data_IF_640207679240
#
_entry.id   IF_640207679240
#
_cell.length_a   1.000
_cell.length_b   1.000
_cell.length_c   1.000
_cell.angle_alpha   90.00
_cell.angle_beta   90.00
_cell.angle_gamma   90.00
#
_symmetry.space_group_name_H-M   'P 1'
#
loop_
_entity.id
_entity.type
_entity.pdbx_description
1 polymer ?
#
# COMPACT_ATOMS: atom_id res chain seq x y z
N UNK A 1 -15.02 -30.67 6.95
CA UNK A 1 -13.51 -30.68 6.02
C UNK A 1 -13.40 -29.17 6.07
N UNK A 2 -12.27 -28.81 6.85
CA UNK A 2 -11.82 -27.55 6.37
C UNK A 2 -10.98 -27.38 5.09
N UNK A 3 -11.49 -26.38 3.98
CA UNK A 3 -10.58 -26.07 2.31
C UNK A 3 -9.29 -26.11 2.63
N UNK A 4 -8.79 -26.61 1.75
CA UNK A 4 -6.89 -26.42 2.00
C UNK A 4 -6.89 -25.01 1.04
N UNK A 5 -6.00 -24.39 1.32
CA UNK A 5 -5.58 -23.38 0.52
C UNK A 5 -5.65 -22.90 -0.98
N UNK A 6 -5.71 -24.46 -1.98
CA UNK A 6 -6.12 -24.49 -3.47
C UNK A 6 -7.22 -24.47 -3.92
N UNK A 7 -8.36 -25.21 -3.38
CA UNK A 7 -9.84 -25.35 -2.52
C UNK A 7 -9.96 -24.03 -3.08
N UNK A 8 -10.02 -23.40 -1.66
CA UNK A 8 -10.41 -21.68 -1.21
C UNK A 8 -10.51 -21.05 -2.47
N UNK A 9 -8.92 -21.32 -3.27
CA UNK A 9 -8.28 -19.81 -4.43
C UNK A 9 -9.83 -20.30 -5.38
N UNK A 10 -9.59 -21.93 -5.80
CA UNK A 10 -10.66 -21.72 -6.86
C UNK A 10 -12.40 -21.78 -6.53
N UNK A 11 -12.59 -21.56 -5.02
CA UNK A 11 -13.92 -21.42 -4.99
C UNK A 11 -14.03 -19.94 -5.29
N UNK A 12 -13.21 -19.01 -4.34
CA UNK A 12 -13.34 -17.59 -4.33
C UNK A 12 -13.34 -16.83 -5.71
N UNK A 13 -12.70 -17.96 -6.55
CA UNK A 13 -12.74 -17.19 -8.29
C UNK A 13 -13.79 -17.48 -8.95
N UNK A 14 -14.87 -17.89 -8.12
CA UNK A 14 -16.52 -18.46 -9.25
C UNK A 14 -17.19 -17.82 -8.40
N UNK A 15 -17.30 -17.47 -6.88
CA UNK A 15 -17.79 -16.63 -5.51
C UNK A 15 -18.72 -15.08 -6.64
N UNK A 16 -18.00 -14.66 -7.03
CA UNK A 16 -18.30 -13.23 -7.75
C UNK A 16 -18.68 -13.62 -9.22
N UNK A 17 -19.61 -12.96 -10.18
CA UNK A 17 -19.55 -13.15 -11.68
C UNK A 17 -18.63 -12.40 -12.00
N UNK A 18 -18.59 -11.19 -11.62
CA UNK A 18 -17.12 -10.52 -12.04
C UNK A 18 -16.29 -10.37 -11.39
N UNK A 19 -14.98 -10.44 -12.35
CA UNK A 19 -13.50 -10.11 -11.81
C UNK A 19 -13.18 -9.37 -11.11
N UNK A 20 -13.87 -8.16 -11.85
CA UNK A 20 -13.57 -6.99 -11.10
C UNK A 20 -15.49 -6.26 -10.59
N UNK A 21 -15.38 -5.83 -9.95
CA UNK A 21 -16.85 -4.87 -9.66
C UNK A 21 -16.79 -4.03 -8.27
N UNK A 22 -16.25 -2.72 -9.20
CA UNK A 22 -15.44 -1.67 -8.24
C UNK A 22 -16.68 -1.18 -7.28
N UNK A 23 -16.71 -0.61 -6.05
CA UNK A 23 -17.39 -0.46 -5.17
C UNK A 23 -17.09 -1.09 -3.44
N UNK A 24 -17.08 -0.01 -2.82
CA UNK A 24 -16.42 -0.21 -1.45
C UNK A 24 -17.96 -0.67 -0.61
N UNK A 25 -19.09 -1.21 -0.38
CA UNK A 25 -20.18 -0.85 0.14
C UNK A 25 -20.20 -2.43 0.64
N UNK A 26 -19.78 -3.57 -0.26
CA UNK A 26 -19.78 -4.98 0.09
C UNK A 26 -18.30 -5.29 0.76
N UNK A 27 -17.63 -5.07 0.26
CA UNK A 27 -16.02 -5.51 0.88
C UNK A 27 -16.29 -4.60 2.20
N UNK A 28 -16.43 -3.44 2.40
CA UNK A 28 -16.37 -2.46 3.76
C UNK A 28 -17.49 -2.74 4.62
N UNK A 29 -18.82 -3.82 4.27
CA UNK A 29 -19.57 -4.10 5.32
C UNK A 29 -19.04 -5.41 5.73
N UNK A 30 -18.63 -6.16 5.17
CA UNK A 30 -17.35 -7.57 5.84
C UNK A 30 -16.67 -7.03 6.33
N UNK A 31 -15.62 -6.00 6.06
CA UNK A 31 -14.73 -5.42 6.91
C UNK A 31 -15.45 -4.93 8.38
N UNK A 32 -16.80 -4.16 8.38
CA UNK A 32 -17.04 -3.65 9.55
C UNK A 32 -17.23 -5.02 10.33
N UNK A 33 -18.04 -6.01 9.79
CA UNK A 33 -18.76 -7.07 10.41
C UNK A 33 -17.33 -7.95 10.81
N UNK A 34 -16.26 -8.11 10.36
CA UNK A 34 -14.96 -8.20 10.79
C UNK A 34 -14.35 -7.59 11.98
N UNK A 35 -15.31 -6.29 11.78
CA UNK A 35 -14.18 -5.31 12.19
C UNK A 35 -12.28 -4.87 12.46
N UNK A 36 -12.08 -5.12 11.31
CA UNK A 36 -10.57 -4.81 10.38
C UNK A 36 -10.25 -3.70 9.80
N UNK A 37 -10.96 -2.93 9.90
CA UNK A 37 -10.97 -1.76 9.21
C UNK A 37 -9.80 -0.64 9.81
N UNK A 38 -9.47 -1.23 10.75
CA UNK A 38 -7.97 -0.61 11.57
C UNK A 38 -6.84 -1.55 11.44
N UNK A 39 -6.22 -1.85 10.42
CA UNK A 39 -5.50 -3.58 10.56
C UNK A 39 -4.00 -3.08 11.39
N UNK A 40 -3.81 -2.46 11.41
CA UNK A 40 -2.07 -2.02 12.10
C UNK A 40 -2.69 -0.23 12.81
N UNK A 41 -1.28 0.07 14.05
CA UNK A 41 -1.31 1.38 14.76
C UNK A 41 -1.84 2.00 13.58
N UNK A 42 -0.05 1.92 12.54
CA UNK A 42 -0.17 3.14 11.80
C UNK A 42 -0.81 2.13 10.29
N UNK A 43 -1.25 2.96 9.37
CA UNK A 43 -1.52 2.67 7.84
C UNK A 43 -1.38 3.16 6.87
N UNK A 44 -0.72 2.36 5.76
CA UNK A 44 -0.32 3.48 4.49
C UNK A 44 -0.61 2.82 3.64
N UNK A 45 -1.34 3.74 2.61
CA UNK A 45 -2.19 3.32 1.01
C UNK A 45 -1.13 3.59 -0.05
N UNK A 46 -0.57 3.14 -0.96
CA UNK A 46 0.30 2.80 -1.68
C UNK A 46 -0.27 2.99 -2.93
N UNK A 47 -0.85 3.93 -4.01
CA UNK A 47 -0.97 3.56 -5.05
C UNK A 47 -0.06 4.53 -6.59
N UNK A 48 -0.24 3.93 -7.40
CA UNK A 48 0.33 4.10 -8.76
C UNK A 48 0.56 3.15 -9.71
N UNK A 49 0.95 3.92 -10.64
CA UNK A 49 0.96 2.62 -11.94
C UNK A 49 1.87 2.27 -11.85
N UNK A 50 3.35 2.77 -11.50
CA UNK A 50 4.35 2.27 -11.15
C UNK A 50 4.71 2.48 -9.64
N UNK A 51 6.08 1.72 -9.21
CA UNK A 51 7.02 1.56 -8.19
C UNK A 51 5.97 0.63 -6.65
N UNK A 52 4.80 0.72 -6.78
CA UNK A 52 3.62 0.81 -5.85
C UNK A 52 4.63 -0.45 -5.36
N UNK A 53 4.98 -1.83 -5.29
CA UNK A 53 5.21 -2.81 -4.25
C UNK A 53 6.82 -2.31 -4.31
N UNK A 54 7.51 -2.00 -4.81
CA UNK A 54 9.31 -1.81 -4.74
C UNK A 54 9.32 -0.58 -3.07
N UNK A 55 7.97 0.73 -3.92
CA UNK A 55 8.00 1.21 -2.33
C UNK A 55 7.25 0.47 -1.02
N UNK A 56 6.43 -0.36 -1.23
CA UNK A 56 5.96 -1.38 -0.33
C UNK A 56 7.14 -1.85 0.41
N UNK A 57 8.48 -2.59 -0.54
CA UNK A 57 9.19 -3.66 0.06
C UNK A 57 10.08 -2.36 0.69
N UNK A 58 10.48 -1.09 0.27
CA UNK A 58 11.05 -0.07 1.17
C UNK A 58 10.74 0.11 2.77
N UNK A 59 9.48 0.28 2.81
CA UNK A 59 8.93 0.65 3.93
C UNK A 59 8.65 -0.19 5.25
N UNK A 60 8.53 -1.28 4.27
CA UNK A 60 8.64 -2.55 5.07
C UNK A 60 10.57 -3.35 5.96
N UNK A 61 10.76 -2.40 5.15
CA UNK A 61 12.26 -3.05 5.35
C UNK A 61 12.86 -1.67 6.29
N UNK A 62 12.61 -0.63 6.06
CA UNK A 62 12.91 0.80 7.54
C UNK A 62 12.00 0.51 8.16
N UNK A 63 10.90 0.17 8.41
CA UNK A 63 10.02 -0.41 9.29
C UNK A 63 10.36 -1.26 10.42
N UNK A 64 10.97 -2.70 10.07
CA UNK A 64 11.32 -3.48 10.30
C UNK A 64 12.80 -3.30 11.23
N UNK A 65 13.99 -2.38 10.48
CA UNK A 65 14.81 -1.99 10.92
C UNK A 65 14.89 -0.89 12.30
N UNK A 66 13.20 -0.79 12.85
CA UNK A 66 13.25 0.53 13.72
C UNK A 66 12.26 -0.81 14.43
N UNK A 67 12.80 -2.03 14.02
CA UNK A 67 11.74 -2.74 15.36
C UNK A 67 10.27 -2.95 15.23
N UNK A 68 9.41 -2.42 14.20
CA UNK A 68 8.19 -2.60 13.96
C UNK A 68 7.57 -3.59 13.89
N UNK A 69 6.77 -4.13 14.04
CA UNK A 69 5.83 -5.29 13.37
C UNK A 69 4.83 -4.53 12.46
N UNK A 70 5.05 -5.57 10.97
CA UNK A 70 5.01 -5.01 10.12
C UNK A 70 3.55 -6.06 9.21
N UNK A 71 2.72 -5.70 9.00
CA UNK A 71 1.68 -6.00 7.99
C UNK A 71 2.20 -5.63 6.69
N UNK A 72 2.25 -6.05 5.26
CA UNK A 72 2.34 -5.98 4.07
C UNK A 72 1.54 -7.07 3.33
N UNK A 73 0.81 -5.83 2.15
CA UNK A 73 -0.22 -6.89 0.98
C UNK A 73 0.08 -6.07 -0.02
N UNK A 74 0.91 -7.16 -1.14
CA UNK A 74 0.97 -6.61 -2.73
C UNK A 74 0.18 -7.66 -3.46
N UNK A 75 0.49 -6.67 -4.66
CA UNK A 75 -0.91 -7.65 -5.90
C UNK A 75 0.29 -7.03 -7.28
N UNK A 76 0.10 -8.01 -8.48
CA UNK A 76 -0.18 -9.79 -7.74
C UNK A 76 1.06 -10.34 -7.44
N UNK A 77 0.93 -11.87 -7.31
CA UNK A 77 2.07 -12.69 -6.85
C UNK A 77 2.65 -13.36 -8.06
N UNK A 78 3.91 -13.69 -7.84
CA UNK A 78 4.61 -14.50 -8.99
C UNK A 78 4.44 -15.76 -8.98
N UNK A 79 4.67 -16.52 -7.96
CA UNK A 79 4.47 -17.83 -7.98
C UNK A 79 3.59 -18.72 -6.77
N UNK A 80 3.17 -17.95 -5.82
CA UNK A 80 2.62 -18.52 -4.66
C UNK A 80 1.72 -17.48 -3.84
N UNK A 81 0.35 -17.32 -3.83
CA UNK A 81 -0.98 -16.66 -3.11
C UNK A 81 -0.40 -15.64 -2.02
N UNK A 82 0.50 -16.75 -0.77
CA UNK A 82 1.42 -16.03 0.20
C UNK A 82 1.87 -15.35 0.17
N UNK A 83 2.62 -14.95 -1.29
CA UNK A 83 3.67 -13.56 -1.33
C UNK A 83 2.62 -11.67 -1.11
N UNK A 84 1.47 -12.64 -1.57
CA UNK A 84 0.50 -11.55 -1.41
C UNK A 84 -0.09 -10.59 0.16
N UNK A 85 0.61 -11.72 1.18
CA UNK A 85 0.44 -11.27 2.46
C UNK A 85 1.67 -11.72 3.28
N UNK A 86 2.42 -10.67 3.77
CA UNK A 86 3.47 -10.95 4.30
C UNK A 86 3.43 -10.09 6.29
N UNK A 87 4.01 -10.84 6.67
CA UNK A 87 3.76 -10.51 8.20
C UNK A 87 5.80 -10.29 8.26
N UNK A 88 6.03 -9.10 9.41
CA UNK A 88 7.45 -9.12 9.91
C UNK A 88 8.46 -9.85 8.39
N UNK A 89 8.52 -9.37 7.20
CA UNK A 89 9.12 -9.86 6.20
C UNK A 89 8.97 -11.27 5.77
N UNK A 90 8.00 -11.90 6.42
CA UNK A 90 8.02 -13.56 5.94
C UNK A 90 6.60 -13.72 5.32
N UNK A 91 5.98 -14.21 4.08
CA UNK A 91 4.90 -14.91 3.93
C UNK A 91 4.42 -15.50 4.90
N UNK A 92 2.91 -15.47 4.72
CA UNK A 92 2.03 -16.17 5.64
C UNK A 92 2.12 -17.28 5.55
N UNK A 93 1.53 -18.27 6.31
CA UNK A 93 1.25 -19.81 5.60
C UNK A 93 0.15 -20.67 5.62
N UNK A 94 0.11 -21.20 4.58
CA UNK A 94 -1.13 -21.68 4.13
C UNK A 94 -2.32 -21.77 4.96
N UNK A 95 -2.04 -22.35 6.26
CA UNK A 95 -3.14 -22.57 7.62
C UNK A 95 -3.55 -21.49 7.90
N UNK A 96 -3.13 -20.16 7.94
CA UNK A 96 -3.43 -18.71 8.55
C UNK A 96 -4.39 -18.20 7.45
N UNK A 97 -3.81 -18.64 6.27
CA UNK A 97 -4.76 -18.02 4.90
C UNK A 97 -6.25 -18.80 5.04
N UNK A 98 -5.89 -19.96 5.04
CA UNK A 98 -7.46 -21.18 5.06
C UNK A 98 -7.61 -20.13 6.61
N UNK A 99 -7.58 -20.15 7.65
CA UNK A 99 -8.14 -19.45 9.08
C UNK A 99 -9.12 -18.21 8.56
N UNK A 100 -8.08 -17.38 7.91
CA UNK A 100 -8.54 -16.03 7.83
C UNK A 100 -10.15 -16.21 6.35
N UNK A 101 -9.95 -16.70 5.32
CA UNK A 101 -10.67 -17.45 4.30
C UNK A 101 -11.83 -17.99 5.44
N UNK A 102 -11.63 -18.71 5.98
CA UNK A 102 -13.52 -19.30 7.11
C UNK A 102 -14.09 -18.18 7.82
N UNK A 103 -12.64 -17.40 8.38
CA UNK A 103 -13.50 -16.13 9.01
C UNK A 103 -14.20 -15.09 8.18
N UNK A 104 -13.73 -15.23 7.01
CA UNK A 104 -14.76 -14.28 5.92
C UNK A 104 -15.85 -15.14 5.33
N UNK A 105 -16.10 -15.92 4.93
CA UNK A 105 -17.01 -16.92 4.63
C UNK A 105 -18.19 -16.94 5.81
N UNK A 106 -17.81 -16.83 7.00
CA UNK A 106 -18.30 -16.88 8.46
C UNK A 106 -19.62 -15.73 8.27
N UNK A 107 -18.39 -14.55 7.71
CA UNK A 107 -18.66 -13.40 8.12
C UNK A 107 -19.41 -12.44 7.09
N UNK A 108 -19.14 -12.35 5.45
CA UNK A 108 -19.54 -12.49 4.56
C UNK A 108 -21.15 -12.52 4.38
N UNK A 109 -21.90 -13.90 4.74
CA UNK A 109 -23.12 -14.00 4.40
C UNK A 109 -23.39 -14.48 3.22
N UNK A 110 -24.91 -13.25 3.07
CA UNK A 110 -24.76 -13.50 1.74
C UNK A 110 -24.72 -12.38 0.96
N UNK A 111 -23.24 -11.71 1.29
CA UNK A 111 -22.62 -10.85 0.37
C UNK A 111 -21.62 -11.84 -0.19
N UNK A 112 -21.76 -11.65 -2.02
CA UNK A 112 -20.69 -11.90 -2.72
C UNK A 112 -19.53 -10.78 -3.13
N UNK A 113 -18.44 -11.94 -2.60
CA UNK A 113 -16.95 -10.54 -3.03
C UNK A 113 -15.96 -11.34 -4.08
N UNK A 114 -15.63 -10.41 -4.67
CA UNK A 114 -14.41 -10.30 -5.38
C UNK A 114 -13.08 -11.33 -5.01
N UNK A 115 -12.56 -11.92 -5.73
CA UNK A 115 -11.10 -12.36 -5.40
C UNK A 115 -10.33 -11.61 -4.65
N UNK A 116 -10.27 -10.60 -5.30
CA UNK A 116 -9.50 -9.37 -4.71
C UNK A 116 -10.16 -8.77 -3.42
N UNK A 117 -11.59 -8.59 -3.00
CA UNK A 117 -11.71 -8.11 -1.97
C UNK A 117 -11.84 -9.30 -0.77
N UNK A 118 -11.84 -10.51 -1.52
CA UNK A 118 -11.79 -11.50 -0.55
C UNK A 118 -10.16 -12.12 0.54
N UNK A 119 -9.31 -11.15 -0.95
CA UNK A 119 -8.13 -11.64 -0.40
C UNK A 119 -7.55 -10.38 0.38
N UNK A 120 -8.03 -9.22 -0.13
CA UNK A 120 -7.66 -7.67 1.03
C UNK A 120 -8.41 -7.77 2.27
N UNK A 121 -9.74 -8.62 2.72
CA UNK A 121 -10.25 -8.67 3.93
C UNK A 121 -9.13 -9.87 4.83
N UNK A 122 -8.59 -11.03 3.64
CA UNK A 122 -7.85 -11.56 4.41
C UNK A 122 -6.41 -11.37 5.14
N UNK A 123 -5.68 -10.19 4.64
CA UNK A 123 -4.70 -9.42 4.99
C UNK A 123 -4.75 -8.73 5.82
N UNK A 124 -6.10 -8.03 6.27
CA UNK A 124 -6.86 -7.25 7.13
C UNK A 124 -6.97 -7.88 8.54
N UNK A 125 -7.48 -9.26 8.18
CA UNK A 125 -7.69 -10.03 9.04
C UNK A 125 -6.64 -10.24 9.91
N UNK A 126 -5.36 -11.06 8.78
CA UNK A 126 -4.02 -11.41 9.74
C UNK A 126 -3.25 -10.30 10.00
N UNK A 127 -2.86 -8.64 9.52
CA UNK A 127 -2.73 -8.17 10.21
C UNK A 127 -2.97 -7.44 11.46
N UNK A 128 -4.61 -7.63 11.68
CA UNK A 128 -5.15 -7.39 13.05
C UNK A 128 -4.57 -8.45 13.81
N UNK A 129 -4.97 -9.87 13.41
CA UNK A 129 -4.55 -10.80 13.76
C UNK A 129 -2.80 -10.65 14.94
N UNK A 130 -2.11 -10.47 14.14
CA UNK A 130 -0.90 -10.41 14.49
C UNK A 130 -0.08 -8.99 15.43
N UNK A 131 -1.50 -8.33 14.91
CA UNK A 131 -1.08 -6.84 15.55
C UNK A 131 -0.23 -5.82 15.11
N UNK A 132 -0.17 -5.79 14.06
CA UNK A 132 0.89 -5.06 13.39
C UNK A 132 1.01 -3.77 13.67
N UNK A 133 2.47 -3.19 14.17
CA UNK A 133 2.73 -1.61 14.35
C UNK A 133 2.22 -0.26 12.86
N UNK A 134 2.44 -1.39 12.38
CA UNK A 134 2.20 -0.67 10.33
C UNK A 134 1.88 -1.94 9.82
N UNK A 135 0.99 -1.24 9.31
CA UNK A 135 -0.08 -2.03 7.99
C UNK A 135 0.43 -0.99 6.37
N UNK A 136 0.91 -1.75 5.56
CA UNK A 136 1.70 -1.41 4.30
C UNK A 136 0.01 -1.94 3.04
N UNK A 137 -0.63 -1.46 2.57
CA UNK A 137 -1.22 -1.67 1.36
C UNK A 137 -0.86 -1.06 0.04
N UNK A 138 -0.90 -2.20 -0.69
CA UNK A 138 -0.41 -1.56 -1.97
C UNK A 138 -2.05 -1.22 -2.71
N UNK A 139 -2.90 -0.54 -3.32
CA UNK A 139 -3.66 -0.81 -4.16
C UNK A 139 -3.56 -1.45 -5.64
N UNK A 140 -4.40 -2.35 -5.69
CA UNK A 140 -4.14 -3.72 -6.90
C UNK A 140 -4.75 -1.86 -7.79
N UNK A 141 -5.68 -2.00 -7.98
CA UNK A 141 -6.68 -0.99 -9.20
C UNK A 141 -6.98 0.03 -9.45
N UNK A 142 -6.68 1.39 -9.78
CA UNK A 142 -7.11 2.37 -9.41
C UNK A 142 -6.53 3.08 -8.14
N UNK A 143 -7.60 3.44 -7.29
CA UNK A 143 -7.72 3.78 -5.99
C UNK A 143 -8.74 4.34 -5.42
N UNK A 144 -9.61 4.78 -5.81
CA UNK A 144 -10.89 5.31 -5.14
C UNK A 144 -12.31 4.46 -5.16
N UNK A 145 -12.21 3.01 -5.96
CA UNK A 145 -13.05 2.31 -5.93
C UNK A 145 -12.26 0.76 -5.74
N UNK A 146 -11.19 0.91 -5.04
CA UNK A 146 -10.34 -0.23 -5.02
C UNK A 146 -10.81 -0.54 -3.58
N UNK A 147 -10.47 -2.49 -3.40
CA UNK A 147 -10.88 -2.60 -1.85
C UNK A 147 -9.88 -2.03 -0.81
N UNK A 148 -8.42 -2.08 -0.99
CA UNK A 148 -7.45 -2.03 -0.32
C UNK A 148 -8.02 -0.12 0.54
N UNK A 149 -9.06 0.63 -0.34
CA UNK A 149 -9.59 2.10 0.23
C UNK A 149 -10.79 1.92 1.36
N UNK A 150 -10.97 0.91 1.83
CA UNK A 150 -12.01 0.67 2.90
C UNK A 150 -11.39 1.33 4.26
N UNK A 151 -9.80 1.27 4.01
CA UNK A 151 -9.67 1.70 5.20
C UNK A 151 -8.98 2.97 5.62
N UNK A 152 -8.80 3.56 6.96
CA UNK A 152 -8.49 5.12 6.89
C UNK A 152 -7.18 5.16 6.90
N UNK A 153 -5.99 5.62 6.23
CA UNK A 153 -4.83 5.61 6.37
C UNK A 153 -4.21 6.84 6.84
N UNK A 154 -3.23 6.83 7.67
CA UNK A 154 -2.21 8.00 8.15
C UNK A 154 -1.28 8.46 7.31
N UNK A 155 -0.79 8.00 6.20
CA UNK A 155 -0.39 8.28 5.22
C UNK A 155 -0.58 7.45 3.83
N UNK A 156 -0.90 8.31 2.84
CA UNK A 156 -1.12 8.27 1.34
C UNK A 156 -0.04 8.47 0.55
N UNK A 157 0.51 7.08 -0.33
CA UNK A 157 0.96 7.32 -1.35
C UNK A 157 1.03 7.36 -2.44
N UNK A 158 1.21 8.39 -3.52
CA UNK A 158 1.06 7.93 -5.24
C UNK A 158 1.94 8.08 -5.59
N UNK A 159 2.49 6.99 -6.38
CA UNK A 159 3.67 6.95 -7.36
C UNK A 159 3.18 6.93 -8.63
N UNK A 160 4.09 7.07 -9.38
CA UNK A 160 4.26 7.33 -11.20
C UNK A 160 2.64 7.32 -11.69
N UNK A 161 1.86 7.85 -11.92
CA UNK A 161 1.00 7.98 -12.84
C UNK A 161 1.38 7.89 -14.18
N UNK A 162 0.99 7.11 -15.22
CA UNK A 162 1.19 6.63 -16.53
C UNK A 162 -0.34 6.02 -17.12
N UNK A 163 -0.40 6.13 -18.07
CA UNK A 163 -1.84 5.30 -19.43
C UNK A 163 -1.72 3.91 -18.85
N UNK A 164 -2.19 3.16 -18.34
CA UNK A 164 -2.55 1.74 -17.77
C UNK A 164 -4.46 1.53 -17.17
N UNK A 165 -4.65 0.14 -18.09
CA UNK A 165 -5.81 -0.28 -18.06
C UNK A 165 -6.67 1.22 -17.97
N UNK A 166 -6.77 1.62 -19.54
CA UNK A 166 -7.39 2.24 -19.55
C UNK A 166 -9.56 2.25 -19.66
N UNK A 167 -9.09 1.13 -20.16
CA UNK A 167 -10.29 0.77 -20.05
C UNK A 167 -11.50 0.32 -18.92
N UNK A 168 -10.63 0.92 -17.86
CA UNK A 168 -11.18 1.22 -16.46
C UNK A 168 -10.96 2.36 -15.70
N UNK A 169 -9.75 2.65 -16.19
CA UNK A 169 -9.41 4.07 -15.35
C UNK A 169 -9.74 5.46 -16.23
N UNK A 170 -9.80 5.13 -17.78
CA UNK A 170 -10.32 6.10 -18.37
C UNK A 170 -8.96 6.41 -19.08
N UNK A 171 -9.16 7.28 -20.06
CA UNK A 171 -8.07 7.55 -21.70
C UNK A 171 -6.97 8.56 -21.06
N UNK A 172 -7.03 8.68 -20.11
CA UNK A 172 -6.35 9.92 -19.90
C UNK A 172 -5.53 10.12 -18.57
N UNK A 173 -4.12 10.31 -18.53
CA UNK A 173 -3.92 10.95 -17.29
C UNK A 173 -4.01 11.36 -16.33
N UNK A 174 -4.88 12.22 -16.34
CA UNK A 174 -5.99 12.85 -15.60
C UNK A 174 -7.06 12.44 -14.69
N UNK A 175 -7.87 11.41 -15.77
CA UNK A 175 -8.69 10.54 -15.26
C UNK A 175 -7.84 9.34 -14.08
N UNK A 176 -7.06 9.00 -14.80
CA UNK A 176 -6.01 8.00 -13.38
C UNK A 176 -5.71 8.56 -12.62
N UNK A 177 -5.43 9.72 -12.80
CA UNK A 177 -4.92 10.61 -11.43
C UNK A 177 -6.05 10.93 -10.53
N UNK A 178 -7.48 11.44 -11.04
CA UNK A 178 -8.21 11.23 -10.20
C UNK A 178 -8.64 10.08 -9.46
N UNK A 179 -8.55 9.03 -10.07
CA UNK A 179 -8.97 7.75 -9.59
C UNK A 179 -8.12 7.62 -8.26
N UNK A 180 -7.14 7.77 -8.93
CA UNK A 180 -5.66 7.40 -7.70
C UNK A 180 -5.73 7.78 -6.33
N UNK A 181 -6.17 10.05 -6.72
CA UNK A 181 -6.27 10.39 -5.94
C UNK A 181 -7.17 10.25 -4.84
N UNK A 182 -8.17 8.83 -5.03
CA UNK A 182 -9.58 9.09 -4.45
C UNK A 182 -8.79 7.80 -3.03
N UNK A 183 -7.45 7.69 -3.02
CA UNK A 183 -6.90 7.45 -1.78
C UNK A 183 -6.58 8.16 -0.46
N UNK A 184 -6.56 9.43 -0.92
CA UNK A 184 -6.27 10.74 0.28
C UNK A 184 -7.32 10.61 1.12
N UNK A 185 -7.07 11.51 2.00
CA UNK A 185 -7.99 11.76 3.31
C UNK A 185 -7.88 13.65 3.68
N UNK A 186 -8.75 14.06 4.18
CA UNK A 186 -8.97 15.43 4.81
C UNK A 186 -7.95 15.73 5.78
N UNK A 187 -6.89 16.69 5.31
CA UNK A 187 -5.29 16.99 6.53
C UNK A 187 -4.76 15.45 6.58
N UNK A 188 -4.63 14.28 6.34
CA UNK A 188 -4.35 13.14 6.25
C UNK A 188 -3.09 13.56 4.90
N UNK A 189 -1.33 13.12 5.31
CA UNK A 189 -0.54 14.10 4.68
C UNK A 189 -0.37 12.86 3.60
N UNK A 190 0.07 13.19 2.22
CA UNK A 190 -0.34 12.48 0.86
C UNK A 190 1.90 12.76 0.53
N UNK A 191 2.46 11.56 -0.10
CA UNK A 191 3.69 11.38 -0.60
C UNK A 191 3.19 11.26 -1.97
N UNK A 192 4.17 12.51 -3.13
CA UNK A 192 3.85 12.23 -4.47
C UNK A 192 5.42 11.81 -5.01
N UNK A 193 5.46 10.66 -5.44
CA UNK A 193 6.54 10.00 -5.94
C UNK A 193 7.32 10.27 -7.26
N UNK A 194 6.98 11.96 -7.89
CA UNK A 194 7.03 12.21 -9.14
C UNK A 194 7.07 13.63 -9.01
N UNK A 195 8.24 14.58 -9.78
CA UNK A 195 8.43 15.55 -9.63
C UNK A 195 6.90 16.15 -10.14
N UNK A 196 6.60 15.58 -11.45
CA UNK A 196 5.29 15.92 -12.07
C UNK A 196 4.02 14.97 -11.70
N UNK A 197 3.29 15.60 -11.37
CA UNK A 197 1.75 15.10 -11.10
C UNK A 197 0.37 15.63 -11.81
N UNK A 198 -0.15 14.36 -12.75
CA UNK A 198 -1.60 15.15 -13.11
C UNK A 198 -1.75 16.35 -12.15
N UNK A 199 -2.56 17.20 -13.01
CA UNK A 199 -3.27 18.64 -12.21
C UNK A 199 -4.52 17.69 -11.30
N UNK A 200 -5.20 16.93 -11.62
CA UNK A 200 -6.18 16.13 -10.81
C UNK A 200 -5.90 15.66 -9.53
N UNK A 201 -4.37 15.35 -9.45
CA UNK A 201 -3.75 14.77 -8.22
C UNK A 201 -4.09 15.75 -7.20
N UNK A 202 -3.18 17.34 -7.37
CA UNK A 202 -3.10 18.06 -6.85
C UNK A 202 -4.62 19.12 -6.61
N UNK A 203 -5.45 19.15 -7.48
CA UNK A 203 -7.05 19.57 -7.21
C UNK A 203 -7.80 18.35 -6.34
N UNK A 204 -7.62 17.74 -6.32
CA UNK A 204 -7.95 16.62 -5.30
C UNK A 204 -7.65 17.22 -3.92
N UNK A 205 -6.03 17.07 -3.69
CA UNK A 205 -5.30 17.57 -2.18
C UNK A 205 -5.64 18.51 -1.74
N UNK A 206 -5.98 19.71 -3.06
CA UNK A 206 -6.43 21.28 -2.14
C UNK A 206 -8.14 21.45 -2.05
N UNK A 207 -8.62 20.07 -2.28
CA UNK A 207 -9.69 20.29 -2.07
C UNK A 207 -10.28 19.66 -0.91
N UNK A 208 -9.45 18.80 -0.03
CA UNK A 208 -9.26 17.90 0.95
C UNK A 208 -8.74 18.58 1.96
N UNK A 209 -7.87 19.53 1.38
CA UNK A 209 -7.04 20.05 2.41
C UNK A 209 -5.61 19.14 2.76
N UNK A 210 -5.22 18.26 2.19
CA UNK A 210 -4.20 17.01 2.16
C UNK A 210 -2.81 17.87 2.10
N UNK A 211 -1.88 18.06 3.36
CA UNK A 211 -0.71 18.06 2.98
C UNK A 211 0.14 17.63 2.19
N UNK A 212 0.61 17.89 1.30
CA UNK A 212 1.75 17.13 0.22
C UNK A 212 3.14 17.41 0.26
N UNK A 213 3.49 16.25 0.12
CA UNK A 213 4.86 16.13 0.15
C UNK A 213 5.39 15.59 -1.18
N UNK A 214 5.51 16.55 -2.12
CA UNK A 214 6.40 16.08 -3.76
C UNK A 214 7.77 15.99 -3.82
N UNK A 215 8.07 14.73 -4.70
CA UNK A 215 9.42 14.39 -4.78
C UNK A 215 9.80 16.13 -5.85
N UNK A 216 11.02 16.64 -5.79
CA UNK A 216 11.38 17.50 -6.41
C UNK A 216 11.48 19.05 -5.58
N UNK A 217 10.43 18.95 -3.99
CA UNK A 217 9.80 20.15 -3.52
C UNK A 217 10.80 19.42 -2.28
N UNK A 218 9.65 18.91 -1.46
CA UNK A 218 10.40 18.66 0.03
C UNK A 218 10.95 17.95 0.37
N UNK A 219 11.27 16.60 -1.14
CA UNK A 219 11.78 15.32 -0.57
C UNK A 219 12.75 15.20 -2.87
N UNK A 220 13.56 14.75 -2.11
CA UNK A 220 14.41 14.68 -3.68
C UNK A 220 15.95 14.35 -4.07
N UNK A 221 16.20 14.20 -5.08
CA UNK A 221 18.08 14.05 -5.36
C UNK A 221 18.52 15.36 -5.62
N UNK A 222 19.83 15.98 -5.67
CA UNK A 222 20.47 16.73 -5.84
C UNK A 222 21.79 15.98 -6.55
N UNK A 223 22.87 16.45 -7.41
CA UNK A 223 23.42 16.02 -8.11
C UNK A 223 24.29 14.76 -7.10
N UNK A 224 24.61 15.59 -6.07
CA UNK A 224 25.25 14.40 -5.42
C UNK A 224 24.79 13.93 -3.74
N UNK A 225 23.25 14.07 -3.78
CA UNK A 225 22.80 14.07 -2.29
C UNK A 225 21.40 13.89 -2.09
N UNK A 226 20.19 13.10 -1.37
CA UNK A 226 19.34 12.93 -1.38
C UNK A 226 18.81 13.73 -0.07
N UNK A 227 17.77 14.38 -0.03
CA UNK A 227 17.51 14.85 0.91
C UNK A 227 15.48 14.75 1.06
N UNK A 228 15.50 15.04 2.27
CA UNK A 228 14.12 14.77 3.21
C UNK A 228 13.15 16.00 4.41
N UNK A 229 12.37 16.40 3.97
CA UNK A 229 11.27 17.29 4.85
C UNK A 229 11.12 15.76 5.91
N UNK A 230 11.91 16.92 6.76
CA UNK A 230 11.71 15.91 8.56
C UNK A 230 11.43 16.71 9.89
N UNK A 231 10.88 16.67 10.60
CA UNK A 231 10.28 17.42 11.82
C UNK A 231 11.10 18.53 12.41
N UNK A 232 12.83 18.52 12.23
CA UNK A 232 13.68 19.28 12.86
C UNK A 232 14.41 19.82 11.65
N UNK A 233 13.50 20.39 10.67
CA UNK A 233 14.04 20.45 9.14
C UNK A 233 14.45 19.46 8.36
N UNK A 234 15.72 19.51 7.22
CA UNK A 234 15.72 18.85 6.03
C UNK A 234 16.57 18.01 6.42
N UNK A 235 16.73 16.61 6.23
CA UNK A 235 17.49 15.81 6.17
C UNK A 235 18.64 15.60 4.90
N UNK A 236 19.48 15.61 4.99
CA UNK A 236 20.64 15.30 3.74
C UNK A 236 21.22 14.63 3.80
N UNK A 237 21.51 12.92 2.54
CA UNK A 237 22.16 12.30 2.85
C UNK A 237 22.99 12.63 1.42
N UNK A 238 24.68 12.94 1.62
CA UNK A 238 25.52 12.66 0.74
C UNK A 238 26.21 11.28 0.32
N UNK A 239 26.36 11.36 -1.25
CA UNK A 239 26.63 10.10 -2.05
C UNK A 239 26.03 9.40 -1.44
N UNK A 240 24.83 9.16 -1.79
CA UNK A 240 24.07 7.90 -1.45
C UNK A 240 24.64 6.21 -2.04
N UNK A 241 24.25 5.54 -1.37
CA UNK A 241 24.17 4.34 -2.61
C UNK A 241 23.51 3.59 -3.26
N UNK A 242 24.19 3.21 -4.62
CA UNK A 242 23.09 2.51 -5.63
C UNK A 242 22.71 1.71 -4.48
N UNK A 243 21.27 1.05 -5.73
CA UNK A 243 20.28 -0.29 -4.86
C UNK A 243 19.92 -0.86 -6.02
N UNK A 244 19.38 -1.45 -5.54
CA UNK A 244 18.50 -2.65 -7.07
C UNK A 244 17.37 -1.99 -6.75
N UNK A 245 16.74 -1.54 -6.32
CA UNK A 245 14.72 -0.95 -6.35
C UNK A 245 15.19 0.62 -6.86
N UNK A 246 13.97 0.72 -7.52
CA UNK A 246 14.19 2.16 -7.77
C UNK A 246 14.23 3.63 -6.86
N UNK A 247 15.16 4.25 -7.35
CA UNK A 247 15.23 5.17 -6.34
C UNK A 247 14.08 6.37 -5.78
N UNK A 248 12.98 6.24 -6.53
CA UNK A 248 12.26 7.63 -6.04
C UNK A 248 10.91 6.20 -5.74
N UNK A 249 10.81 5.51 -5.53
CA UNK A 249 10.31 4.29 -4.28
C UNK A 249 11.37 4.35 -2.84
N UNK A 250 12.53 4.35 -2.91
CA UNK A 250 13.27 4.59 -1.68
C UNK A 250 12.46 5.76 -1.16
N UNK A 251 12.57 7.25 -1.85
CA UNK A 251 12.74 8.41 -1.21
C UNK A 251 11.49 8.57 -1.03
N UNK A 252 10.24 7.85 -1.57
CA UNK A 252 8.79 7.99 -0.71
C UNK A 252 8.54 7.18 0.31
N UNK A 253 9.34 6.32 0.38
CA UNK A 253 9.42 5.04 1.12
C UNK A 253 9.68 6.08 2.65
N UNK A 254 11.20 6.73 2.65
CA UNK A 254 11.80 7.39 3.54
C UNK A 254 10.59 8.72 3.97
N UNK A 255 10.20 9.46 3.05
CA UNK A 255 9.68 10.56 3.17
C UNK A 255 8.13 9.98 3.78
N UNK A 256 7.82 8.92 3.67
CA UNK A 256 6.29 8.39 3.98
C UNK A 256 6.60 8.21 5.54
N UNK A 257 7.83 7.95 6.03
CA UNK A 257 8.29 6.92 7.67
C UNK A 257 8.23 8.78 8.33
N UNK A 258 9.24 9.53 7.71
CA UNK A 258 9.37 10.99 8.40
C UNK A 258 7.62 11.64 8.90
N UNK A 259 6.76 11.47 7.72
CA UNK A 259 5.49 12.19 7.86
C UNK A 259 4.82 11.36 9.20
N UNK A 260 5.22 9.81 9.11
CA UNK A 260 4.40 9.13 10.40
C UNK A 260 5.59 9.70 11.68
N UNK A 261 6.49 10.42 11.55
CA UNK A 261 7.63 10.74 12.83
C UNK A 261 8.63 9.34 13.28
N UNK A 262 8.92 8.31 12.24
CA UNK A 262 9.70 7.61 13.16
C UNK A 262 10.80 7.83 12.77
N UNK A 263 11.51 7.81 13.49
CA UNK A 263 13.36 8.12 13.47
C UNK A 263 14.26 7.36 12.98
N UNK A 264 14.52 7.49 11.67
CA UNK A 264 15.27 7.11 10.30
C UNK A 264 16.43 7.59 11.00
N UNK A 265 17.79 6.46 11.12
CA UNK A 265 18.93 6.81 10.95
C UNK A 265 19.41 6.72 9.76
N UNK A 266 20.60 7.68 9.45
CA UNK A 266 21.75 7.39 8.38
C UNK A 266 21.91 6.25 7.89
N UNK A 267 22.24 5.26 8.99
CA UNK A 267 22.63 3.94 8.71
C UNK A 267 21.47 3.02 8.31
N UNK A 268 20.43 3.15 8.74
CA UNK A 268 19.20 2.30 8.51
C UNK A 268 18.68 3.01 6.91
N UNK A 269 19.19 3.82 6.37
CA UNK A 269 19.31 4.26 4.82
C UNK A 269 19.69 4.01 4.18
N UNK A 270 21.07 4.23 4.41
CA UNK A 270 22.03 3.43 3.90
C UNK A 270 21.90 1.87 3.40
N UNK A 271 22.03 1.40 4.48
CA UNK A 271 22.05 -0.48 4.85
C UNK A 271 20.35 -0.82 4.09
N UNK A 272 19.43 -0.39 4.14
CA UNK A 272 18.31 -0.31 3.58
C UNK A 272 18.53 -0.24 1.69
N UNK A 273 18.90 0.68 1.72
CA UNK A 273 18.87 1.00 0.01
C UNK A 273 19.67 0.01 -0.25
N UNK A 274 20.96 -0.42 -0.31
CA UNK A 274 22.19 -1.74 -0.42
C UNK A 274 21.25 -2.84 -0.70
N UNK A 275 20.25 -3.11 0.78
CA UNK A 275 20.64 -4.64 1.07
C UNK A 275 19.16 -5.35 0.27
N UNK A 276 17.89 -4.13 -0.19
CA UNK A 276 16.89 -4.54 -0.82
C UNK A 276 16.66 -4.67 -2.41
N UNK A 277 16.08 -6.06 -2.21
CA UNK A 277 15.68 -6.53 -3.24
C UNK A 277 14.00 -6.82 -3.34
N UNK A 278 13.37 -7.27 -4.90
CA UNK A 278 12.01 -7.88 -4.37
C UNK A 278 12.48 -8.97 -4.96
N UNK A 279 11.61 -10.41 -4.21
CA UNK A 279 11.53 -11.88 -4.53
C UNK A 279 11.80 -12.08 -5.55
#
# INVERSE_FOLDING_TARGET
MSRSLPEWLAYIEVLHDRAWDPGLDRVGEVGRRLNVLHPGKHTILVAGTNGKGSTCEYIERLALKQGLTTGKTTSPHLRRFNERIVINGAPVSDEEICQAFAMIEASRREISLSYFEFSTLAALVLFQQHKVDLAILEVGLGGRLDAMNIVNPDISIIMKIALDHQSWLGESVELIGREKAGIMRPGIPCVLGEEQMPQSVIDAAEALHTPLFQRGDAFGITEKAIYFAALDGTLRVENPPAGQLPLPSFLAAVQALFCLNYPLTLEDLLDVRKQVSLP
#
